data_IF_631825394047
#
_entry.id   IF_631825394047
#
_cell.length_a   1.000
_cell.length_b   1.000
_cell.length_c   1.000
_cell.angle_alpha   90.00
_cell.angle_beta   90.00
_cell.angle_gamma   90.00
#
_symmetry.space_group_name_H-M   'P 1'
#
loop_
_entity.id
_entity.type
_entity.pdbx_description
1 polymer ?
#
# COMPACT_ATOMS: atom_id res chain seq x y z
N UNK A 1 -8.79 -4.74 -3.47
CA UNK A 1 -7.82 -5.71 -3.47
C UNK A 1 -6.28 -5.67 -2.42
N UNK A 2 -5.81 -4.51 -2.76
CA UNK A 2 -4.52 -4.35 -1.93
C UNK A 2 -4.92 -4.54 -0.08
N UNK A 3 -5.82 -3.64 0.06
CA UNK A 3 -5.94 -3.94 2.02
C UNK A 3 -6.98 -5.15 2.12
N UNK A 4 -7.55 -5.84 1.33
CA UNK A 4 -8.10 -6.59 1.87
C UNK A 4 -6.97 -8.00 1.76
N UNK A 5 -5.88 -8.37 1.02
CA UNK A 5 -5.07 -9.18 1.10
C UNK A 5 -4.28 -8.72 2.20
N UNK A 6 -3.54 -7.58 2.36
CA UNK A 6 -3.08 -7.41 3.20
C UNK A 6 -3.52 -7.44 4.95
N UNK A 7 -5.03 -6.92 5.20
CA UNK A 7 -5.38 -7.20 6.40
C UNK A 7 -5.57 -8.69 6.63
N UNK A 8 -5.98 -9.40 5.38
CA UNK A 8 -6.00 -11.22 5.44
C UNK A 8 -4.47 -11.60 6.09
N UNK A 9 -3.62 -10.92 5.33
CA UNK A 9 -2.36 -11.90 6.26
C UNK A 9 -2.17 -11.06 7.49
N UNK A 10 -2.64 -10.16 8.11
CA UNK A 10 -2.39 -9.67 9.20
C UNK A 10 -2.86 -10.34 10.16
N UNK A 11 -4.16 -11.24 10.17
CA UNK A 11 -4.71 -11.79 10.79
C UNK A 11 -3.72 -13.47 10.74
N UNK A 12 -3.31 -13.99 9.68
CA UNK A 12 -2.24 -15.18 9.99
C UNK A 12 -0.54 -15.26 9.95
N UNK A 13 -0.06 -13.94 9.19
CA UNK A 13 1.19 -13.46 9.61
C UNK A 13 1.56 -12.38 10.50
N UNK A 14 2.79 -12.31 11.16
CA UNK A 14 3.24 -11.29 12.13
C UNK A 14 3.57 -9.99 11.27
N UNK A 15 2.58 -8.74 11.55
CA UNK A 15 2.71 -7.77 11.23
C UNK A 15 4.22 -6.73 10.40
N UNK A 16 5.22 -7.88 11.71
CA UNK A 16 6.53 -7.27 10.95
C UNK A 16 6.83 -7.82 9.82
N UNK A 17 6.63 -8.84 9.58
CA UNK A 17 6.63 -9.74 8.15
C UNK A 17 6.33 -8.93 7.34
N UNK A 18 4.77 -8.72 7.41
CA UNK A 18 3.62 -8.16 6.54
C UNK A 18 4.42 -6.58 6.47
N UNK A 19 5.22 -5.70 7.47
CA UNK A 19 5.91 -4.78 6.67
C UNK A 19 6.75 -4.83 6.11
N UNK A 20 7.72 -5.59 6.46
CA UNK A 20 8.86 -6.18 5.74
C UNK A 20 8.77 -6.31 4.06
N UNK A 21 7.91 -7.29 3.92
CA UNK A 21 7.16 -7.49 2.63
C UNK A 21 6.70 -6.28 1.87
N UNK A 22 5.95 -5.85 2.56
CA UNK A 22 4.98 -4.69 1.80
C UNK A 22 6.61 -3.45 1.39
N UNK A 23 7.75 -3.02 2.16
CA UNK A 23 8.31 -2.49 1.89
C UNK A 23 9.06 -2.81 0.51
N UNK A 24 8.98 -3.79 0.08
CA UNK A 24 9.35 -4.67 -1.33
C UNK A 24 8.50 -3.28 -2.57
N UNK A 25 7.43 -3.02 -2.20
CA UNK A 25 6.92 -2.57 -3.21
C UNK A 25 7.51 -1.60 -4.16
N UNK A 26 8.38 -0.65 -3.35
CA UNK A 26 8.82 0.33 -4.39
C UNK A 26 9.99 -0.34 -5.57
N UNK A 27 10.89 -1.22 -4.80
CA UNK A 27 11.27 -2.18 -5.75
C UNK A 27 10.70 -2.78 -6.95
N UNK A 28 9.54 -3.69 -6.46
CA UNK A 28 8.36 -4.21 -7.43
C UNK A 28 7.87 -3.05 -8.55
N UNK A 29 7.77 -1.97 -8.03
CA UNK A 29 7.18 -0.96 -8.71
C UNK A 29 7.91 -0.34 -9.74
N UNK A 30 9.35 -0.08 -9.58
CA UNK A 30 10.73 0.32 -10.22
C UNK A 30 11.00 -0.71 -11.53
N UNK A 31 10.68 -1.99 -11.25
CA UNK A 31 11.09 -3.20 -12.05
C UNK A 31 9.67 -3.41 -13.13
N UNK A 32 8.84 -3.15 -13.02
CA UNK A 32 7.10 -2.97 -13.41
C UNK A 32 7.66 -1.75 -14.17
N UNK A 33 8.13 -0.83 -13.93
CA UNK A 33 7.93 0.47 -14.15
C UNK A 33 8.96 0.55 -15.63
N UNK A 34 10.04 -0.34 -15.69
CA UNK A 34 11.27 -0.52 -16.43
C UNK A 34 10.28 -1.29 -17.55
N UNK A 35 10.23 -2.47 -16.67
CA UNK A 35 9.38 -3.74 -17.88
C UNK A 35 8.23 -2.97 -19.15
N UNK A 36 7.37 -1.96 -17.99
CA UNK A 36 5.79 -1.33 -19.22
C UNK A 36 6.68 -0.17 -19.70
N UNK A 37 7.20 0.76 -18.93
CA UNK A 37 7.96 2.04 -19.41
C UNK A 37 8.74 2.04 -19.91
N UNK A 38 9.09 1.72 -21.07
CA UNK A 38 10.68 1.60 -21.51
C UNK A 38 11.64 3.32 -21.70
N UNK A 39 10.54 4.17 -21.49
CA UNK A 39 11.29 5.45 -21.50
C UNK A 39 12.13 5.87 -20.09
N UNK A 40 11.58 4.94 -19.18
CA UNK A 40 11.75 5.17 -17.70
C UNK A 40 13.57 4.99 -17.78
N UNK A 41 14.19 5.20 -16.99
CA UNK A 41 15.41 4.83 -16.51
C UNK A 41 15.29 4.68 -15.54
N UNK A 42 16.10 3.74 -14.96
CA UNK A 42 15.98 3.36 -13.41
C UNK A 42 17.88 3.95 -13.50
N UNK A 43 18.41 5.22 -12.37
CA UNK A 43 19.87 5.21 -11.78
C UNK A 43 20.26 4.31 -11.38
N UNK A 44 21.62 4.41 -10.87
CA UNK A 44 21.87 3.27 -10.09
C UNK A 44 21.88 3.75 -8.61
N UNK A 45 21.63 5.00 -8.96
CA UNK A 45 21.47 6.02 -7.77
C UNK A 45 20.14 5.48 -6.97
N UNK A 46 19.38 5.34 -7.66
CA UNK A 46 17.73 4.74 -7.30
C UNK A 46 17.62 3.39 -6.95
N UNK A 47 18.73 2.43 -7.58
CA UNK A 47 18.28 1.24 -7.22
C UNK A 47 19.22 1.42 -5.60
N UNK A 48 20.51 1.67 -5.85
CA UNK A 48 21.25 1.61 -4.49
C UNK A 48 20.42 1.82 -3.49
N UNK A 49 19.96 3.08 -3.67
CA UNK A 49 19.58 4.13 -2.20
C UNK A 49 17.72 3.35 -2.41
N UNK A 50 16.93 2.42 -3.29
CA UNK A 50 16.04 1.76 -2.57
C UNK A 50 16.45 0.10 -1.47
N UNK A 51 17.71 -0.64 -2.39
CA UNK A 51 18.76 -1.43 -2.13
C UNK A 51 18.84 -1.35 -0.57
N UNK A 52 19.57 0.27 0.34
CA UNK A 52 19.94 0.81 1.36
C UNK A 52 18.82 0.66 1.76
N UNK A 53 17.54 1.13 1.52
CA UNK A 53 16.43 1.33 2.54
C UNK A 53 16.09 0.05 3.11
N UNK A 54 15.70 -0.85 2.36
CA UNK A 54 15.40 -2.25 2.38
C UNK A 54 16.24 -2.34 3.81
N UNK A 55 17.61 -2.98 3.18
CA UNK A 55 18.44 -3.18 4.58
C UNK A 55 17.90 -2.12 5.49
N UNK A 56 17.84 -0.92 5.60
CA UNK A 56 17.70 -0.13 6.64
C UNK A 56 16.15 -0.79 7.32
N UNK A 57 15.10 -0.68 6.83
CA UNK A 57 13.83 -1.66 7.07
C UNK A 57 13.76 -2.77 7.71
N UNK A 58 15.09 -4.22 7.16
CA UNK A 58 15.07 -5.51 7.20
C UNK A 58 16.45 -5.12 8.74
N UNK A 59 16.94 -3.98 9.15
CA UNK A 59 17.46 -3.70 10.76
C UNK A 59 16.91 -2.95 11.74
N UNK A 60 15.90 -2.24 11.53
CA UNK A 60 14.44 -2.06 11.97
C UNK A 60 13.80 -3.24 12.52
N UNK A 61 13.01 -3.78 11.70
CA UNK A 61 12.53 -5.53 11.81
C UNK A 61 13.15 -6.58 12.50
N UNK A 62 14.97 -6.49 12.93
CA UNK A 62 15.76 -7.19 13.35
C UNK A 62 15.69 -6.73 14.91
N UNK A 63 15.94 -5.31 15.60
CA UNK A 63 15.45 -5.09 16.43
C UNK A 63 16.43 -5.77 17.74
N UNK A 64 17.43 -6.74 17.02
CA UNK A 64 17.54 -7.56 18.18
C UNK A 64 17.07 -9.03 18.59
N UNK A 65 16.02 -9.27 18.12
CA UNK A 65 15.08 -10.47 17.70
C UNK A 65 14.77 -10.76 16.79
N UNK A 66 14.82 -11.52 15.72
CA UNK A 66 14.77 -11.55 14.83
C UNK A 66 13.37 -13.22 14.32
N UNK A 67 12.60 -12.56 14.70
CA UNK A 67 11.52 -13.48 15.03
C UNK A 67 10.31 -13.30 13.70
N UNK A 68 11.29 -13.52 12.78
CA UNK A 68 10.14 -14.25 11.70
C UNK A 68 9.91 -15.58 11.68
N UNK A 69 8.60 -15.67 12.00
CA UNK A 69 7.75 -16.60 11.70
C UNK A 69 7.41 -16.91 10.32
N UNK A 70 7.61 -17.75 9.98
CA UNK A 70 7.27 -17.94 8.12
C UNK A 70 5.65 -18.37 8.31
N UNK A 71 5.12 -17.72 7.41
CA UNK A 71 3.58 -18.21 7.37
C UNK A 71 3.54 -18.13 5.38
N UNK A 72 3.51 -19.50 4.93
CA UNK A 72 3.70 -19.41 3.69
C UNK A 72 2.29 -18.55 3.13
N UNK A 73 1.43 -18.73 3.43
CA UNK A 73 -0.09 -18.09 2.81
C UNK A 73 -0.17 -16.51 2.86
N UNK A 74 0.27 -16.40 4.71
CA UNK A 74 0.10 -14.88 5.11
C UNK A 74 1.84 -14.22 4.19
N UNK A 75 2.56 -14.52 3.71
CA UNK A 75 3.70 -13.77 3.17
C UNK A 75 3.72 -13.58 1.53
N UNK A 76 2.71 -14.58 1.33
CA UNK A 76 2.12 -15.03 -0.08
C UNK A 76 1.14 -13.62 -0.71
N UNK A 77 0.52 -13.65 0.67
CA UNK A 77 -0.90 -12.64 0.91
C UNK A 77 -0.37 -11.29 0.57
N UNK A 78 0.41 -11.08 1.35
CA UNK A 78 1.47 -9.69 1.53
C UNK A 78 2.39 -9.06 -0.06
N UNK A 79 3.04 -10.32 0.00
CA UNK A 79 3.57 -10.17 -1.47
C UNK A 79 2.45 -9.92 -2.69
N UNK A 80 1.39 -10.56 -2.78
CA UNK A 80 0.15 -10.37 -3.57
C UNK A 80 -0.31 -8.64 -3.32
N UNK A 81 -0.52 -8.31 -1.76
CA UNK A 81 -0.88 -7.05 -1.79
C UNK A 81 0.40 -5.65 -2.41
N UNK A 82 1.65 -5.80 -1.93
CA UNK A 82 2.82 -5.19 -2.50
C UNK A 82 2.82 -5.00 -4.32
N UNK A 83 2.85 -5.87 -5.23
CA UNK A 83 2.34 -6.15 -6.12
C UNK A 83 1.03 -5.37 -6.49
N UNK A 84 0.17 -5.37 -5.98
CA UNK A 84 -1.28 -4.53 -6.35
C UNK A 84 -0.96 -3.21 -5.95
N UNK A 85 -0.06 -2.79 -5.25
CA UNK A 85 0.35 -1.45 -4.98
C UNK A 85 0.87 -0.84 -6.08
N UNK A 86 2.02 -1.46 -6.58
CA UNK A 86 3.23 -1.46 -7.74
C UNK A 86 2.06 -1.24 -8.74
N UNK A 87 1.33 -2.23 -9.29
CA UNK A 87 0.19 -1.94 -10.49
C UNK A 87 -0.82 -0.55 -10.10
N UNK A 88 -1.53 -0.52 -8.98
CA UNK A 88 -1.96 0.63 -8.87
C UNK A 88 -1.10 2.05 -8.96
N UNK A 89 0.19 1.77 -9.14
CA UNK A 89 0.88 2.97 -9.14
C UNK A 89 1.19 3.24 -10.47
N UNK A 90 1.91 2.25 -11.29
CA UNK A 90 1.82 2.17 -12.50
C UNK A 90 0.43 2.85 -13.47
N UNK A 91 -0.78 2.25 -13.21
CA UNK A 91 -2.20 2.35 -13.65
C UNK A 91 -2.23 4.38 -13.13
N UNK A 92 -1.99 4.34 -12.28
CA UNK A 92 -2.11 6.27 -11.97
C UNK A 92 -1.46 6.68 -12.24
N UNK A 93 -0.14 6.48 -12.65
CA UNK A 93 0.67 7.38 -13.39
C UNK A 93 0.02 7.30 -15.00
N UNK A 94 -0.46 6.23 -15.77
CA UNK A 94 -0.78 6.40 -17.27
C UNK A 94 -2.16 7.45 -16.95
N UNK A 95 -3.00 7.46 -16.13
CA UNK A 95 -4.51 7.83 -15.73
C UNK A 95 -4.24 9.58 -15.11
N UNK A 96 -2.75 9.53 -14.53
CA UNK A 96 -2.52 11.10 -14.16
C UNK A 96 -2.53 12.08 -15.14
N UNK A 97 -1.90 11.41 -16.53
CA UNK A 97 -1.59 12.16 -17.32
C UNK A 97 -3.13 13.00 -18.32
N UNK A 98 -4.27 11.94 -18.00
CA UNK A 98 -5.54 12.28 -18.81
C UNK A 98 -6.25 13.04 -18.21
N UNK A 99 -6.67 12.94 -16.36
CA UNK A 99 -7.88 13.08 -16.10
C UNK A 99 -7.22 13.82 -14.74
N UNK A 100 -7.86 14.90 -13.89
CA UNK A 100 -7.87 15.47 -12.83
C UNK A 100 -7.69 14.58 -11.63
N UNK A 101 -6.76 14.81 -10.59
CA UNK A 101 -6.55 13.66 -9.19
C UNK A 101 -7.32 13.49 -8.94
N UNK A 102 -8.48 14.74 -8.63
CA UNK A 102 -9.63 14.71 -7.92
C UNK A 102 -10.83 13.84 -8.36
N UNK A 103 -10.82 13.87 -9.58
CA UNK A 103 -11.38 12.64 -10.34
C UNK A 103 -11.16 11.45 -10.10
N UNK A 104 -9.63 11.27 -10.31
CA UNK A 104 -9.55 9.64 -10.43
C UNK A 104 -9.72 9.18 -9.00
N UNK A 105 -9.58 10.15 -7.90
CA UNK A 105 -9.32 9.89 -6.26
C UNK A 105 -10.39 9.26 -5.44
N UNK A 106 -11.75 10.08 -6.12
CA UNK A 106 -12.96 10.17 -6.45
C UNK A 106 -13.67 8.24 -6.91
N UNK A 107 -12.96 8.21 -7.94
CA UNK A 107 -13.75 6.77 -8.91
C UNK A 107 -12.30 5.93 -8.22
N UNK A 108 -11.34 5.90 -7.63
CA UNK A 108 -10.94 4.64 -6.48
C UNK A 108 -11.75 4.41 -5.59
N UNK A 109 -12.16 5.48 -4.94
CA UNK A 109 -12.66 5.64 -3.42
C UNK A 109 -14.29 4.69 -3.73
N UNK A 110 -15.17 5.18 -5.17
CA UNK A 110 -16.45 4.57 -5.26
C UNK A 110 -16.33 3.30 -5.86
N UNK A 111 -15.32 2.73 -6.47
CA UNK A 111 -15.38 1.09 -6.63
C UNK A 111 -14.33 1.02 -5.70
N UNK A 112 -13.77 1.24 -4.96
CA UNK A 112 -13.42 0.55 -3.68
C UNK A 112 -14.49 0.21 -2.93
N UNK A 113 -15.03 1.39 -2.50
CA UNK A 113 -16.60 1.10 -1.63
C UNK A 113 -17.06 -0.03 -2.20
N UNK A 114 -17.59 -0.15 -3.47
CA UNK A 114 -18.53 -0.80 -4.64
C UNK A 114 -17.79 -2.65 -4.05
N UNK A 115 -16.43 -2.99 -4.42
CA UNK A 115 -15.63 -4.01 -4.47
C UNK A 115 -15.25 -4.34 -2.97
N UNK A 116 -15.70 -3.85 -2.30
CA UNK A 116 -15.56 -4.36 -0.80
C UNK A 116 -17.09 -4.78 0.04
N UNK A 117 -18.39 -4.02 -0.72
CA UNK A 117 -19.51 -4.79 0.17
C UNK A 117 -19.71 -5.77 0.05
N UNK A 118 -19.21 -6.76 -1.38
CA UNK A 118 -19.95 -8.26 -1.22
C UNK A 118 -18.48 -8.82 0.05
N UNK A 119 -17.97 -8.43 0.37
CA UNK A 119 -16.90 -9.04 1.34
C UNK A 119 -17.78 -8.92 2.74
N UNK A 120 -18.39 -8.09 2.99
CA UNK A 120 -19.37 -7.93 3.68
C UNK A 120 -20.52 -8.85 4.12
N UNK A 121 -20.97 -9.24 2.68
CA UNK A 121 -22.00 -9.59 3.00
C UNK A 121 -21.68 -11.65 3.25
N UNK A 122 -20.48 -11.29 3.01
CA UNK A 122 -19.90 -12.97 3.30
C UNK A 122 -19.09 -13.16 4.54
N UNK A 123 -18.46 -12.31 5.09
CA UNK A 123 -17.75 -12.24 6.32
C UNK A 123 -19.12 -11.87 7.51
N UNK A 124 -19.51 -12.55 8.19
CA UNK A 124 -20.59 -11.79 9.51
C UNK A 124 -19.82 -10.67 10.21
N UNK A 125 -20.34 -9.71 10.47
CA UNK A 125 -20.40 -8.23 11.51
C UNK A 125 -19.54 -9.14 12.70
N UNK A 126 -18.71 -8.71 12.66
CA UNK A 126 -18.22 -9.02 14.39
C UNK A 126 -17.74 -8.23 15.24
N UNK A 127 -18.67 -7.18 15.20
CA UNK A 127 -18.31 -5.92 16.64
C UNK A 127 -19.59 -5.29 16.63
N UNK A 128 -19.76 -5.12 17.76
CA UNK A 128 -20.69 -4.59 18.83
C UNK A 128 -20.95 -3.07 18.40
N UNK A 129 -22.37 -2.67 17.98
CA UNK A 129 -22.82 -1.12 18.04
C UNK A 129 -22.53 -0.44 19.26
N UNK A 130 -22.30 -1.21 20.16
CA UNK A 130 -21.87 -0.14 21.36
C UNK A 130 -20.27 -0.09 21.15
N UNK A 131 -19.55 -0.20 20.69
CA UNK A 131 -18.35 -0.08 20.28
C UNK A 131 -18.25 1.53 19.36
N UNK A 132 -19.42 1.84 18.93
CA UNK A 132 -19.19 3.28 17.81
C UNK A 132 -19.80 4.06 19.03
N UNK A 133 -19.99 3.66 20.51
CA UNK A 133 -20.26 4.98 21.33
C UNK A 133 -19.54 5.90 21.97
N UNK A 134 -18.04 4.73 22.24
CA UNK A 134 -16.96 5.01 21.97
C UNK A 134 -15.82 6.48 21.70
N UNK A 135 -15.59 7.81 21.73
CA UNK A 135 -15.20 8.55 21.72
C UNK A 135 -13.74 8.57 21.06
N UNK A 136 -13.20 7.48 21.26
CA UNK A 136 -11.14 7.27 20.72
C UNK A 136 -11.76 6.34 19.30
N UNK A 137 -12.80 5.23 19.50
CA UNK A 137 -13.25 4.83 18.07
C UNK A 137 -13.82 5.81 16.68
N UNK A 138 -14.62 6.93 17.32
CA UNK A 138 -14.69 7.82 16.12
C UNK A 138 -12.96 8.67 15.91
N UNK A 139 -12.38 9.01 17.12
CA UNK A 139 -11.38 9.73 16.87
C UNK A 139 -10.18 8.63 15.78
N UNK A 140 -10.37 7.60 15.75
CA UNK A 140 -9.33 6.61 14.68
C UNK A 140 -10.19 6.52 13.60
N UNK A 141 -11.43 6.58 13.62
CA UNK A 141 -12.14 6.14 11.96
C UNK A 141 -11.96 7.47 11.44
N UNK A 142 -11.79 8.69 11.85
CA UNK A 142 -11.65 10.23 11.39
C UNK A 142 -10.01 10.04 10.69
N UNK A 143 -9.40 9.39 12.34
CA UNK A 143 -7.98 10.06 11.26
C UNK A 143 -8.05 8.92 9.92
N UNK A 144 -8.14 7.55 10.27
CA UNK A 144 -8.11 6.64 9.22
C UNK A 144 -9.15 7.50 8.24
N UNK A 145 -9.77 7.65 7.85
CA UNK A 145 -11.24 8.50 6.53
C UNK A 145 -10.70 9.70 6.32
N UNK A 146 -10.16 10.45 7.23
CA UNK A 146 -9.97 11.49 6.52
C UNK A 146 -7.80 11.84 6.15
N UNK A 147 -7.54 11.36 6.71
CA UNK A 147 -6.28 12.01 7.07
C UNK A 147 -5.35 10.69 6.59
N UNK A 148 -5.62 9.60 6.69
CA UNK A 148 -4.52 8.61 6.24
C UNK A 148 -5.24 7.95 4.92
N UNK A 149 -6.45 7.77 4.95
CA UNK A 149 -7.40 7.72 3.41
C UNK A 149 -7.51 8.74 2.40
N UNK A 150 -8.23 9.86 2.86
CA UNK A 150 -8.15 11.01 1.69
C UNK A 150 -7.48 11.75 1.47
N UNK A 151 -7.01 12.44 2.76
CA UNK A 151 -5.49 13.34 2.54
C UNK A 151 -4.38 12.92 1.49
N UNK A 152 -3.66 11.66 2.22
CA UNK A 152 -2.83 11.22 2.10
C UNK A 152 -2.52 10.43 0.52
N UNK A 153 -3.68 10.22 0.06
CA UNK A 153 -4.24 9.83 -1.28
C UNK A 153 -3.99 10.35 -2.48
N UNK A 154 -4.87 11.60 -2.40
CA UNK A 154 -4.92 12.55 -2.92
C UNK A 154 -3.21 13.25 -2.84
N UNK A 155 -2.66 13.55 -1.69
CA UNK A 155 -1.28 13.92 -2.05
C UNK A 155 -0.25 12.77 -2.64
N UNK A 156 -0.21 11.55 -2.77
CA UNK A 156 -0.06 10.54 -3.02
C UNK A 156 -0.17 10.81 -4.80
N UNK A 157 -1.23 10.93 -5.32
CA UNK A 157 -1.69 10.76 -6.68
C UNK A 157 -1.00 12.11 -7.03
N UNK A 158 -0.75 13.31 -6.23
CA UNK A 158 -0.24 14.56 -6.95
C UNK A 158 0.97 14.13 -6.96
N UNK A 159 2.10 13.57 -5.69
CA UNK A 159 2.92 13.25 -6.27
C UNK A 159 3.39 12.15 -7.33
N UNK A 160 2.63 11.49 -7.72
CA UNK A 160 3.06 10.36 -8.75
C UNK A 160 2.71 11.74 -9.87
N UNK A 161 2.24 12.17 -10.12
CA UNK A 161 1.96 12.89 -11.13
C UNK A 161 2.87 13.70 -11.34
N UNK A 162 3.69 14.00 -10.44
CA UNK A 162 4.93 15.45 -10.00
C UNK A 162 6.53 14.58 -10.47
N UNK A 163 6.03 13.45 -10.07
CA UNK A 163 7.68 13.31 -9.58
C UNK A 163 7.79 11.77 -10.60
N UNK A 164 6.70 11.41 -10.76
CA UNK A 164 6.54 10.37 -11.54
C UNK A 164 6.78 8.84 -10.81
N UNK A 165 6.29 7.19 -11.27
CA UNK A 165 6.09 6.46 -10.43
C UNK A 165 7.42 6.18 -9.33
N UNK A 166 8.69 6.07 -10.19
CA UNK A 166 9.86 5.67 -9.55
C UNK A 166 10.24 6.23 -8.45
N UNK A 167 10.41 7.28 -8.85
CA UNK A 167 11.21 8.69 -7.33
C UNK A 167 9.97 8.59 -6.31
N UNK A 168 8.47 8.66 -6.47
CA UNK A 168 7.21 8.87 -5.96
C UNK A 168 8.13 7.37 -5.24
N UNK A 169 7.30 6.36 -5.54
CA UNK A 169 7.66 4.76 -4.60
C UNK A 169 9.03 5.23 -3.78
N UNK A 170 9.88 5.53 -3.70
CA UNK A 170 11.19 5.50 -3.41
C UNK A 170 11.15 6.51 -1.72
N UNK A 171 10.05 7.26 -1.80
CA UNK A 171 9.34 8.15 -0.42
C UNK A 171 8.22 7.55 0.59
N UNK A 172 7.98 6.29 0.20
CA UNK A 172 7.73 4.96 1.12
C UNK A 172 8.84 4.65 2.29
N UNK A 173 9.90 5.03 2.16
CA UNK A 173 10.87 4.40 3.23
C UNK A 173 10.48 5.51 4.33
#
# INVERSE_FOLDING_TARGET
FYFLTENTALEITLATNVAFIVCTAPLLTTILSLLIYKREKATAALIGGSLLALVGVALVVYNGHFVLKISPLGDFLTLLAAFSWAFYSLIMKKMSGRYRTAFITRKIFFYGVLTILPVFLVRPWQFSLSGFLQPAVWMNLLFLGVLASLICFVVWNMILKKLGTVRASNYIY
#
